data_IF_497561836545
#
_entry.id   IF_497561836545
#
_cell.length_a   1.000
_cell.length_b   1.000
_cell.length_c   1.000
_cell.angle_alpha   90.00
_cell.angle_beta   90.00
_cell.angle_gamma   90.00
#
_symmetry.space_group_name_H-M   'P 1'
#
loop_
_entity.id
_entity.type
_entity.pdbx_description
1 polymer ?
#
# COMPACT_ATOMS: atom_id res chain seq x y z
N UNK A 1 -14.57 54.04 -56.74
CA UNK A 1 -13.13 54.81 -57.70
C UNK A 1 -12.37 54.38 -57.34
N UNK A 2 -11.15 53.50 -57.75
CA UNK A 2 -9.88 53.55 -57.39
C UNK A 2 -8.88 54.58 -57.74
N UNK A 3 -9.08 55.42 -57.48
CA UNK A 3 -7.44 56.17 -57.98
C UNK A 3 -6.15 55.45 -58.25
N UNK A 4 -5.89 55.33 -59.60
CA UNK A 4 -4.66 55.08 -60.27
C UNK A 4 -3.33 55.92 -59.54
N UNK A 5 -2.98 55.21 -58.72
CA UNK A 5 -1.57 56.01 -57.54
C UNK A 5 -0.98 55.37 -58.06
N UNK A 6 -0.14 55.84 -58.51
CA UNK A 6 2.09 55.62 -58.98
C UNK A 6 2.94 55.64 -58.10
N UNK A 7 3.01 54.77 -57.33
CA UNK A 7 3.97 54.87 -56.27
C UNK A 7 5.60 54.53 -56.42
N UNK A 8 6.65 55.02 -56.91
CA UNK A 8 8.15 54.41 -57.61
C UNK A 8 8.23 53.88 -55.73
N UNK A 9 9.08 52.54 -55.84
CA UNK A 9 9.69 51.73 -54.50
C UNK A 9 10.64 51.07 -55.17
N UNK A 10 11.65 50.61 -54.32
CA UNK A 10 12.69 50.07 -53.91
C UNK A 10 12.24 48.23 -53.82
N UNK A 11 12.45 47.76 -54.71
CA UNK A 11 11.90 46.14 -54.38
C UNK A 11 12.78 45.34 -52.99
N UNK A 12 12.14 44.69 -52.16
CA UNK A 12 12.90 44.44 -50.86
C UNK A 12 13.73 43.25 -50.99
N UNK A 13 13.68 42.29 -52.44
CA UNK A 13 14.68 41.29 -52.97
C UNK A 13 15.83 41.40 -53.59
N UNK A 14 15.75 42.74 -54.88
CA UNK A 14 16.12 42.98 -56.04
C UNK A 14 16.88 44.37 -55.69
N UNK A 15 16.26 45.05 -55.00
CA UNK A 15 16.50 46.69 -54.80
C UNK A 15 16.43 47.61 -56.03
N UNK A 16 15.98 46.26 -57.03
CA UNK A 16 15.53 47.35 -58.41
C UNK A 16 14.53 48.43 -57.92
N UNK A 17 14.63 49.37 -58.68
CA UNK A 17 13.38 50.57 -59.01
C UNK A 17 11.92 49.93 -59.53
N UNK A 18 11.21 50.15 -59.14
CA UNK A 18 9.67 49.83 -59.90
C UNK A 18 8.55 50.79 -59.57
N UNK A 19 7.77 50.93 -60.38
CA UNK A 19 5.92 51.53 -60.17
C UNK A 19 5.26 50.69 -59.09
N UNK A 20 4.74 50.53 -58.71
CA UNK A 20 3.98 50.07 -57.82
C UNK A 20 2.84 50.90 -57.54
N UNK A 21 1.20 50.17 -58.17
CA UNK A 21 0.11 50.88 -57.93
C UNK A 21 -0.81 50.44 -56.24
N UNK A 22 -0.11 50.54 -55.51
CA UNK A 22 -0.77 49.60 -54.03
C UNK A 22 0.47 49.82 -53.21
N UNK A 23 -0.12 50.94 -51.84
CA UNK A 23 0.55 51.12 -51.03
C UNK A 23 1.07 49.49 -50.46
N UNK A 24 0.65 48.92 -50.78
CA UNK A 24 1.35 46.83 -49.61
C UNK A 24 2.15 46.31 -50.75
N UNK A 25 2.41 46.88 -52.01
CA UNK A 25 3.33 46.20 -53.17
C UNK A 25 4.59 46.38 -51.96
N UNK A 26 5.63 45.58 -52.30
CA UNK A 26 7.08 45.48 -51.51
C UNK A 26 7.88 45.24 -52.95
N UNK A 27 7.31 43.82 -53.67
CA UNK A 27 8.46 43.72 -54.76
C UNK A 27 8.20 43.90 -55.86
N UNK A 28 9.17 43.89 -57.04
CA UNK A 28 9.21 44.49 -58.25
C UNK A 28 8.50 43.32 -59.15
N UNK A 29 8.20 42.07 -59.30
CA UNK A 29 7.48 40.73 -59.41
C UNK A 29 7.21 39.92 -58.93
N UNK A 30 6.21 39.06 -59.10
CA UNK A 30 6.06 37.56 -58.57
C UNK A 30 7.27 37.01 -58.52
N UNK A 31 8.10 36.92 -59.00
CA UNK A 31 9.54 36.01 -58.81
C UNK A 31 10.32 36.75 -57.44
N UNK A 32 10.11 38.10 -57.46
CA UNK A 32 11.14 38.56 -56.11
C UNK A 32 10.23 38.19 -55.16
N UNK A 33 8.63 38.32 -54.66
CA UNK A 33 8.18 37.66 -53.81
C UNK A 33 8.55 36.63 -53.04
N UNK A 34 7.94 35.75 -54.49
CA UNK A 34 8.83 34.51 -54.21
C UNK A 34 9.87 33.81 -53.49
N UNK A 35 10.63 34.13 -54.26
CA UNK A 35 12.43 34.19 -53.73
C UNK A 35 12.39 34.88 -52.47
N UNK A 36 11.76 35.85 -51.82
CA UNK A 36 11.57 35.94 -50.27
C UNK A 36 10.94 35.36 -49.54
N UNK A 37 9.84 34.95 -49.67
CA UNK A 37 9.05 34.43 -49.33
C UNK A 37 9.53 32.99 -49.31
N UNK A 38 10.79 31.85 -49.83
CA UNK A 38 11.67 30.99 -49.65
C UNK A 38 12.72 31.06 -48.68
N UNK A 39 13.03 32.53 -48.54
CA UNK A 39 14.17 32.87 -48.06
C UNK A 39 13.64 33.26 -46.34
N UNK A 40 12.55 33.52 -45.93
CA UNK A 40 12.34 33.67 -44.73
C UNK A 40 11.53 32.32 -44.44
N UNK A 41 11.01 31.63 -45.23
CA UNK A 41 10.95 30.20 -44.40
C UNK A 41 12.49 29.09 -44.37
N UNK A 42 13.24 29.58 -45.02
CA UNK A 42 14.28 28.99 -44.45
C UNK A 42 15.34 29.38 -43.24
N UNK A 43 15.00 30.94 -43.18
CA UNK A 43 15.85 31.46 -42.18
C UNK A 43 14.78 31.02 -40.87
N UNK A 44 13.58 30.85 -40.83
CA UNK A 44 12.84 30.30 -40.01
C UNK A 44 12.98 29.08 -39.43
N UNK A 45 13.17 27.90 -40.33
CA UNK A 45 13.63 26.53 -40.20
C UNK A 45 15.25 26.49 -39.52
N UNK A 46 16.02 27.97 -40.42
CA UNK A 46 17.29 27.31 -39.10
C UNK A 46 17.51 28.43 -38.14
N UNK A 47 16.80 29.13 -37.58
CA UNK A 47 16.55 29.63 -36.28
C UNK A 47 15.76 28.67 -35.50
N UNK A 48 14.73 28.06 -35.99
CA UNK A 48 13.81 26.77 -35.23
C UNK A 48 14.90 25.75 -34.70
N UNK A 49 16.07 25.21 -35.29
CA UNK A 49 16.81 24.29 -35.14
C UNK A 49 17.87 25.02 -34.51
N UNK A 50 18.47 25.96 -34.21
CA UNK A 50 19.17 26.44 -33.76
C UNK A 50 18.77 26.90 -32.09
N UNK A 51 17.50 27.49 -31.81
CA UNK A 51 16.82 27.14 -30.76
C UNK A 51 16.39 25.66 -30.30
N UNK A 52 16.01 24.83 -30.96
CA UNK A 52 16.40 23.44 -30.52
C UNK A 52 17.86 22.93 -29.65
N UNK A 53 18.91 23.27 -30.68
CA UNK A 53 20.64 22.92 -30.24
C UNK A 53 20.69 23.38 -28.73
N UNK A 54 20.11 24.94 -28.45
CA UNK A 54 20.38 25.57 -27.66
C UNK A 54 19.55 25.03 -26.40
N UNK A 55 18.56 24.28 -26.43
CA UNK A 55 17.58 23.78 -25.30
C UNK A 55 18.41 22.49 -25.15
N UNK A 56 18.97 21.65 -26.09
CA UNK A 56 20.06 20.86 -25.79
C UNK A 56 21.19 20.59 -24.96
N UNK A 57 22.02 22.12 -25.42
CA UNK A 57 22.89 22.23 -24.79
C UNK A 57 22.35 22.92 -23.55
N UNK A 58 22.38 21.72 -22.24
CA UNK A 58 22.27 22.35 -21.02
C UNK A 58 24.01 22.87 -20.36
N UNK A 59 24.23 24.20 -20.67
CA UNK A 59 25.53 24.59 -19.56
C UNK A 59 25.54 23.72 -18.57
N UNK A 60 26.60 23.58 -18.37
CA UNK A 60 27.52 22.60 -17.25
C UNK A 60 27.16 23.32 -16.11
N UNK A 61 26.12 22.96 -15.20
CA UNK A 61 26.24 23.66 -14.05
C UNK A 61 27.01 23.68 -13.31
N UNK A 62 26.89 24.95 -13.19
CA UNK A 62 28.17 25.99 -11.92
C UNK A 62 27.64 25.08 -10.79
N UNK A 63 28.81 23.74 -10.00
CA UNK A 63 28.98 23.59 -9.19
C UNK A 63 29.93 23.81 -8.01
N UNK A 64 30.28 25.17 -7.91
CA UNK A 64 31.08 25.68 -7.08
C UNK A 64 30.34 26.63 -6.19
N UNK A 65 29.00 26.35 -5.71
CA UNK A 65 27.91 27.61 -5.15
C UNK A 65 28.07 26.88 -3.81
N UNK A 66 28.01 27.65 -2.67
CA UNK A 66 28.19 27.23 -1.07
C UNK A 66 26.56 26.13 -0.65
N UNK A 67 25.38 26.52 -1.52
CA UNK A 67 24.29 25.95 -1.08
C UNK A 67 24.24 25.23 -2.66
N UNK A 68 23.84 24.02 -2.58
CA UNK A 68 23.65 23.10 -3.75
C UNK A 68 22.26 22.23 -3.64
N UNK A 69 21.58 22.24 -4.69
CA UNK A 69 20.56 21.29 -4.93
C UNK A 69 20.69 19.83 -4.60
N UNK A 70 20.00 18.79 -3.94
CA UNK A 70 19.92 17.69 -4.29
C UNK A 70 20.21 16.97 -5.48
N UNK A 71 20.24 17.43 -6.77
CA UNK A 71 19.88 17.31 -8.05
C UNK A 71 21.83 17.60 -8.25
N UNK A 72 22.31 18.80 -7.90
CA UNK A 72 23.68 19.66 -7.99
C UNK A 72 24.77 18.40 -6.93
N UNK A 73 24.23 18.04 -6.34
CA UNK A 73 24.86 17.37 -4.86
C UNK A 73 25.46 15.82 -5.73
N UNK A 74 24.16 15.25 -6.91
CA UNK A 74 24.46 13.82 -7.16
C UNK A 74 25.41 14.19 -8.22
N UNK A 75 25.56 14.89 -8.71
CA UNK A 75 26.35 15.76 -10.48
C UNK A 75 27.74 15.79 -9.22
N UNK A 76 27.55 16.20 -8.17
CA UNK A 76 29.47 16.39 -7.66
C UNK A 76 29.98 15.19 -6.97
N UNK A 77 29.45 14.34 -6.34
CA UNK A 77 29.57 13.41 -6.20
C UNK A 77 29.43 12.17 -7.07
N UNK A 78 29.09 12.49 -8.39
CA UNK A 78 28.66 11.57 -9.34
C UNK A 78 28.15 10.09 -8.66
N UNK A 79 27.01 10.54 -7.60
CA UNK A 79 25.73 9.52 -7.46
C UNK A 79 24.66 9.78 -7.74
N UNK A 80 23.70 8.73 -8.32
CA UNK A 80 22.46 8.71 -8.50
C UNK A 80 21.77 10.02 -7.52
N UNK A 81 20.60 10.58 -8.11
CA UNK A 81 19.81 11.63 -7.40
C UNK A 81 19.10 10.64 -6.30
N UNK A 82 18.50 9.63 -6.43
CA UNK A 82 17.69 8.56 -5.53
C UNK A 82 18.45 8.36 -4.64
N UNK A 83 20.04 8.06 -4.57
CA UNK A 83 20.49 7.65 -3.42
C UNK A 83 20.49 9.06 -2.48
N UNK A 84 20.42 10.61 -2.76
CA UNK A 84 20.63 11.64 -2.30
C UNK A 84 19.75 11.62 -1.54
N UNK A 85 18.52 11.53 -2.43
CA UNK A 85 17.78 11.48 -1.26
C UNK A 85 16.98 10.66 -0.44
N UNK A 86 17.65 9.39 -0.49
CA UNK A 86 17.74 8.11 0.51
C UNK A 86 18.42 8.52 1.84
N UNK A 87 19.53 9.28 1.64
CA UNK A 87 20.42 9.59 3.07
C UNK A 87 19.74 10.71 3.55
N UNK A 88 19.36 11.61 2.71
CA UNK A 88 18.39 12.41 3.33
C UNK A 88 17.30 12.29 3.92
N UNK A 89 16.67 11.43 3.48
CA UNK A 89 15.71 10.66 4.08
C UNK A 89 15.92 9.69 5.68
N UNK A 90 16.88 9.25 5.96
CA UNK A 90 17.74 8.68 6.80
C UNK A 90 18.58 9.83 7.75
N UNK A 91 18.65 10.66 7.37
CA UNK A 91 19.18 11.54 8.17
C UNK A 91 20.73 12.12 8.65
N UNK A 92 21.38 11.00 7.06
CA UNK A 92 22.83 11.30 7.07
C UNK A 92 22.93 12.73 6.83
N UNK A 93 22.60 13.21 5.94
CA UNK A 93 22.81 14.34 5.53
C UNK A 93 21.92 15.57 5.76
N UNK A 94 22.74 16.49 6.16
CA UNK A 94 22.09 17.86 7.18
C UNK A 94 21.55 18.75 5.71
N UNK A 95 20.48 19.04 6.14
CA UNK A 95 19.72 20.02 4.82
C UNK A 95 18.85 21.06 5.30
N UNK A 96 18.73 21.77 4.95
CA UNK A 96 18.20 23.04 4.65
C UNK A 96 16.83 22.96 4.25
N UNK A 97 15.34 22.93 4.76
CA UNK A 97 14.41 22.89 3.77
C UNK A 97 13.69 24.02 3.47
N UNK A 98 13.25 23.89 2.61
CA UNK A 98 11.97 25.07 2.04
C UNK A 98 10.98 24.72 1.69
N UNK A 99 9.99 25.30 1.68
CA UNK A 99 8.36 24.83 0.74
C UNK A 99 8.66 23.64 -0.22
N UNK A 100 9.30 24.17 -1.11
CA UNK A 100 9.32 23.65 -2.65
C UNK A 100 11.06 23.72 -3.00
N UNK A 101 12.26 23.51 -1.99
CA UNK A 101 13.47 23.32 -2.12
C UNK A 101 14.01 23.05 -1.02
N UNK A 102 14.95 22.19 -1.07
CA UNK A 102 16.05 21.75 -0.16
C UNK A 102 17.22 21.96 -0.44
N UNK A 103 18.35 22.69 -0.10
CA UNK A 103 18.99 23.17 -0.07
C UNK A 103 20.69 22.51 1.02
N UNK A 104 21.90 21.96 0.53
CA UNK A 104 22.64 21.04 1.60
C UNK A 104 23.55 22.18 0.82
N UNK A 105 24.44 22.57 2.39
CA UNK A 105 25.43 23.13 2.29
C UNK A 105 26.69 22.39 1.46
N UNK A 106 27.67 22.98 1.01
CA UNK A 106 28.75 22.35 0.73
C UNK A 106 30.01 21.53 2.09
N UNK A 107 29.71 22.16 2.51
CA UNK A 107 30.78 22.06 3.69
C UNK A 107 30.23 20.71 4.48
N UNK A 108 29.05 20.65 4.95
CA UNK A 108 28.43 19.31 5.07
C UNK A 108 28.43 18.13 4.44
N UNK A 109 28.97 18.56 2.82
CA UNK A 109 29.13 16.97 1.97
C UNK A 109 30.49 16.57 2.28
N UNK A 110 31.79 17.83 2.32
CA UNK A 110 32.56 17.53 2.59
C UNK A 110 32.95 16.86 3.71
N UNK A 111 32.59 17.44 4.95
CA UNK A 111 32.81 16.72 6.51
C UNK A 111 32.54 15.24 6.25
N UNK A 112 31.55 14.86 5.13
CA UNK A 112 30.58 13.43 5.24
C UNK A 112 32.13 12.59 4.70
N UNK A 113 32.82 13.22 3.98
CA UNK A 113 33.86 12.20 2.86
C UNK A 113 35.45 12.31 3.78
N UNK A 114 35.52 12.70 5.83
CA UNK A 114 36.21 12.61 6.15
C UNK A 114 36.64 11.47 7.13
N UNK A 115 36.91 9.88 6.94
CA UNK A 115 36.50 8.66 7.11
C UNK A 115 35.09 8.29 7.57
N UNK A 116 34.83 6.89 6.74
CA UNK A 116 34.56 5.96 7.04
C UNK A 116 35.32 5.04 7.77
N UNK A 117 35.72 4.59 9.05
CA UNK A 117 36.14 3.90 9.95
C UNK A 117 34.88 2.74 9.42
N UNK A 118 34.90 1.86 9.27
CA UNK A 118 33.77 0.63 9.34
C UNK A 118 34.40 -0.04 10.88
N UNK A 119 33.63 1.41 11.90
CA UNK A 119 32.42 0.52 12.70
C UNK A 119 31.29 -0.72 12.11
N UNK A 120 32.13 -1.85 11.79
CA UNK A 120 30.87 -2.71 11.05
C UNK A 120 30.42 -3.14 12.63
N UNK A 121 28.96 -1.84 12.46
CA UNK A 121 28.04 -1.96 13.02
C UNK A 121 27.44 -3.61 13.10
N UNK A 122 28.01 -4.11 14.44
CA UNK A 122 27.84 -5.62 14.54
C UNK A 122 26.12 -5.85 14.82
N UNK A 123 25.58 -5.92 13.89
CA UNK A 123 24.00 -6.56 13.72
C UNK A 123 24.41 -7.92 14.36
N UNK A 124 24.74 -8.01 15.71
CA UNK A 124 24.45 -9.30 16.24
C UNK A 124 23.39 -9.80 15.80
N UNK A 125 23.44 -11.32 15.10
CA UNK A 125 22.15 -11.66 14.69
C UNK A 125 21.76 -12.42 16.36
N UNK A 126 20.53 -11.97 16.23
CA UNK A 126 19.59 -12.21 17.66
C UNK A 126 20.13 -13.96 17.85
N UNK A 127 20.38 -14.27 19.01
CA UNK A 127 21.05 -15.73 19.01
C UNK A 127 19.14 -16.48 19.13
N UNK A 128 18.85 -17.01 17.95
CA UNK A 128 18.00 -17.71 18.17
C UNK A 128 17.79 -19.01 19.25
N UNK A 129 17.18 -18.41 20.43
CA UNK A 129 17.06 -19.76 21.51
C UNK A 129 16.97 -21.01 20.93
N UNK A 130 18.11 -22.02 21.55
CA UNK A 130 17.53 -23.10 20.97
C UNK A 130 16.48 -24.11 20.85
N UNK A 131 15.91 -24.73 19.62
CA UNK A 131 14.63 -25.35 19.69
C UNK A 131 15.13 -26.60 20.09
N UNK A 132 14.76 -27.14 21.74
CA UNK A 132 14.70 -28.14 22.02
C UNK A 132 14.14 -29.05 21.74
N UNK A 133 12.55 -28.31 22.00
CA UNK A 133 11.45 -29.80 21.46
C UNK A 133 11.11 -29.91 19.87
N UNK A 134 11.33 -30.90 19.82
CA UNK A 134 10.81 -31.75 18.43
C UNK A 134 9.60 -32.87 18.37
N UNK A 135 8.86 -32.88 17.56
CA UNK A 135 8.18 -33.53 17.25
C UNK A 135 8.50 -34.75 15.67
N UNK A 136 7.96 -35.76 15.98
CA UNK A 136 8.74 -36.68 14.83
C UNK A 136 7.35 -36.65 13.90
N UNK A 137 7.47 -36.76 12.02
CA UNK A 137 6.10 -36.70 11.25
C UNK A 137 5.51 -37.60 11.93
N UNK A 138 5.75 -38.81 12.37
CA UNK A 138 4.58 -39.72 12.77
C UNK A 138 3.69 -39.06 14.05
N UNK A 139 4.48 -38.30 14.79
CA UNK A 139 3.79 -37.66 16.19
C UNK A 139 2.76 -36.56 15.59
N UNK A 140 3.20 -36.08 14.40
CA UNK A 140 2.23 -35.02 14.06
C UNK A 140 1.67 -35.75 12.87
N UNK A 141 1.53 -36.77 12.57
CA UNK A 141 0.34 -37.29 11.62
C UNK A 141 -0.86 -38.07 12.80
N UNK A 142 -0.41 -38.26 13.95
CA UNK A 142 -1.35 -38.86 14.94
C UNK A 142 -2.29 -37.81 15.84
N UNK A 143 -1.70 -36.79 15.90
CA UNK A 143 -1.91 -35.76 17.16
C UNK A 143 -3.01 -34.91 16.09
N UNK A 144 -2.66 -34.50 14.93
CA UNK A 144 -3.33 -33.15 13.90
C UNK A 144 -3.95 -34.49 13.28
N UNK A 145 -3.91 -35.77 12.86
CA UNK A 145 -4.90 -36.29 12.25
C UNK A 145 -4.46 -35.83 10.41
N UNK A 146 -3.26 -35.39 10.29
CA UNK A 146 -2.92 -34.71 9.19
C UNK A 146 -2.30 -36.41 8.20
N UNK A 147 -2.04 -36.35 6.63
CA UNK A 147 -1.36 -36.94 5.95
C UNK A 147 -0.05 -36.72 6.05
N UNK A 148 0.93 -37.56 5.95
CA UNK A 148 2.58 -36.86 6.31
C UNK A 148 3.31 -36.32 5.07
N UNK A 149 2.94 -36.58 3.83
CA UNK A 149 3.50 -36.02 2.46
C UNK A 149 2.84 -33.94 2.24
N UNK A 150 1.61 -33.98 3.37
CA UNK A 150 1.03 -32.89 3.42
C UNK A 150 2.05 -31.84 4.12
N UNK A 151 1.95 -32.47 5.28
CA UNK A 151 2.98 -32.02 6.89
C UNK A 151 4.20 -31.43 6.08
N UNK A 152 4.74 -32.11 5.17
CA UNK A 152 6.21 -31.75 4.47
C UNK A 152 5.97 -30.32 3.30
N UNK A 153 4.95 -30.28 2.59
CA UNK A 153 4.49 -29.18 2.00
C UNK A 153 4.12 -27.98 2.93
N UNK A 154 3.69 -28.25 4.06
CA UNK A 154 2.92 -27.32 4.83
C UNK A 154 4.24 -26.94 5.22
N UNK A 155 5.11 -27.47 6.06
CA UNK A 155 6.69 -26.95 6.20
C UNK A 155 7.32 -26.08 5.57
N UNK A 156 7.38 -26.47 4.25
CA UNK A 156 7.75 -25.38 3.36
C UNK A 156 7.23 -24.04 2.80
N UNK A 157 5.94 -24.09 2.80
CA UNK A 157 5.29 -23.23 2.33
C UNK A 157 5.40 -22.30 4.13
N UNK A 158 5.09 -22.89 4.77
CA UNK A 158 5.23 -21.82 6.42
C UNK A 158 6.60 -21.73 7.11
N UNK A 159 8.07 -22.10 6.06
CA UNK A 159 9.43 -21.87 6.66
C UNK A 159 9.42 -22.56 8.19
N UNK A 160 8.62 -24.02 8.69
CA UNK A 160 8.96 -24.41 9.58
C UNK A 160 10.07 -25.15 9.70
N UNK A 161 11.13 -24.66 10.91
CA UNK A 161 12.38 -25.48 11.01
C UNK A 161 12.19 -26.73 11.47
N UNK A 162 12.79 -27.45 10.34
CA UNK A 162 13.11 -29.06 10.63
C UNK A 162 14.83 -29.34 10.87
N UNK A 163 14.74 -30.47 11.70
CA UNK A 163 16.39 -31.50 11.88
C UNK A 163 15.65 -32.78 11.24
N UNK A 164 16.84 -33.44 10.54
CA UNK A 164 16.79 -34.76 10.53
C UNK A 164 18.01 -35.40 11.11
N UNK A 165 17.41 -36.34 11.97
CA UNK A 165 18.23 -36.96 12.81
C UNK A 165 18.28 -38.57 12.67
N UNK A 166 19.09 -39.39 12.02
CA UNK A 166 18.67 -40.72 12.15
C UNK A 166 17.72 -41.70 11.08
N UNK A 167 17.39 -40.69 10.43
CA UNK A 167 16.80 -41.59 8.95
C UNK A 167 15.00 -40.89 9.11
N UNK A 168 14.53 -40.19 10.37
CA UNK A 168 13.30 -39.44 10.35
C UNK A 168 13.67 -37.73 10.68
N UNK A 169 12.82 -37.04 10.69
CA UNK A 169 12.79 -35.40 10.27
C UNK A 169 11.98 -35.38 11.71
N UNK A 170 12.55 -34.18 12.30
CA UNK A 170 12.22 -33.81 13.47
C UNK A 170 11.49 -32.14 13.17
N UNK A 171 10.22 -31.86 13.28
CA UNK A 171 9.87 -30.53 13.69
C UNK A 171 9.82 -29.95 14.94
N UNK A 172 10.27 -28.62 14.77
CA UNK A 172 10.08 -27.93 15.63
C UNK A 172 8.41 -27.61 16.51
N UNK A 173 8.51 -27.97 17.88
CA UNK A 173 7.13 -28.16 18.55
C UNK A 173 6.18 -26.50 18.27
N UNK A 174 6.46 -25.77 18.87
CA UNK A 174 6.42 -24.47 18.25
C UNK A 174 5.92 -24.21 17.14
N UNK A 175 6.75 -24.32 16.26
CA UNK A 175 6.04 -23.67 15.10
C UNK A 175 5.14 -24.60 14.56
N UNK A 176 4.91 -25.92 14.52
CA UNK A 176 3.93 -26.58 13.98
C UNK A 176 2.66 -26.13 15.40
N UNK A 177 2.60 -26.19 16.60
CA UNK A 177 1.57 -25.99 16.99
C UNK A 177 0.73 -24.17 16.68
N UNK A 178 1.95 -24.00 17.20
CA UNK A 178 1.39 -22.14 16.51
C UNK A 178 0.70 -22.20 14.78
N UNK A 179 1.05 -22.98 13.88
CA UNK A 179 0.68 -23.05 12.47
C UNK A 179 -0.75 -23.58 12.91
N UNK A 180 -0.76 -24.96 13.88
CA UNK A 180 -2.23 -25.14 13.74
C UNK A 180 -2.82 -24.77 14.43
N UNK A 181 -2.63 -24.32 15.48
CA UNK A 181 -3.51 -22.92 16.68
C UNK A 181 -4.29 -21.66 15.78
N UNK A 182 -3.56 -21.23 14.78
CA UNK A 182 -3.88 -20.01 13.71
C UNK A 182 -5.46 -20.85 12.53
N UNK A 183 -5.09 -22.74 12.70
CA UNK A 183 -6.32 -22.87 11.83
C UNK A 183 -7.35 -23.69 12.75
N UNK A 184 -7.15 -24.11 14.30
CA UNK A 184 -8.04 -24.17 15.11
C UNK A 184 -9.47 -24.00 14.32
N UNK A 185 -10.32 -24.93 14.62
CA UNK A 185 -11.86 -24.12 14.88
C UNK A 185 -12.02 -22.89 15.76
N UNK A 186 -12.58 -21.80 16.30
CA UNK A 186 -13.03 -21.52 17.63
C UNK A 186 -13.49 -22.31 18.54
N UNK A 187 -12.91 -22.59 19.74
CA UNK A 187 -13.53 -23.07 20.60
C UNK A 187 -14.92 -22.76 21.52
N UNK A 188 -15.38 -21.84 20.83
CA UNK A 188 -17.07 -21.51 21.40
C UNK A 188 -18.05 -22.50 20.00
N UNK A 189 -17.62 -23.23 19.66
CA UNK A 189 -18.08 -24.42 18.41
C UNK A 189 -18.60 -25.87 19.02
N UNK A 190 -19.22 -25.78 20.17
CA UNK A 190 -19.40 -26.90 20.89
C UNK A 190 -20.08 -28.07 19.74
N UNK A 191 -20.95 -27.84 18.44
CA UNK A 191 -21.37 -28.72 18.41
C UNK A 191 -21.52 -28.68 16.82
N UNK A 192 -21.13 -29.76 16.06
CA UNK A 192 -21.00 -29.56 14.63
C UNK A 192 -22.13 -30.67 14.24
N UNK A 193 -22.68 -30.21 12.23
CA UNK A 193 -23.40 -31.08 11.70
C UNK A 193 -22.36 -31.97 10.90
N UNK A 194 -22.43 -33.18 9.96
CA UNK A 194 -21.81 -33.52 9.41
C UNK A 194 -22.48 -33.11 7.92
N UNK A 195 -21.69 -33.33 6.77
CA UNK A 195 -22.26 -33.49 5.85
C UNK A 195 -23.47 -34.19 5.23
N UNK A 196 -24.15 -35.51 6.19
CA UNK A 196 -25.02 -36.08 5.46
C UNK A 196 -26.22 -35.95 6.36
N UNK A 197 -25.92 -35.72 8.01
CA UNK A 197 -26.96 -34.55 8.75
C UNK A 197 -27.44 -33.34 8.32
N UNK A 198 -26.38 -32.92 6.95
CA UNK A 198 -27.11 -31.48 6.70
C UNK A 198 -27.95 -31.99 5.45
N UNK A 199 -27.79 -33.34 4.67
CA UNK A 199 -28.85 -32.98 3.39
C UNK A 199 -30.06 -34.14 4.27
N UNK A 200 -30.10 -34.80 5.48
CA UNK A 200 -30.91 -35.48 6.12
C UNK A 200 -32.08 -34.01 6.65
N UNK A 201 -31.50 -33.52 7.29
CA UNK A 201 -31.91 -32.06 8.06
C UNK A 201 -32.90 -31.20 6.76
N UNK A 202 -32.10 -30.77 5.96
CA UNK A 202 -32.29 -29.30 4.88
C UNK A 202 -32.78 -29.77 3.66
N UNK A 203 -32.64 -31.22 3.60
CA UNK A 203 -33.32 -31.74 2.26
C UNK A 203 -32.13 -30.98 1.44
N UNK A 204 -30.66 -30.43 1.47
CA UNK A 204 -29.67 -30.52 0.12
C UNK A 204 -29.13 -31.27 -0.57
N UNK A 205 -29.02 -31.03 -1.35
CA UNK A 205 -27.76 -31.78 -2.36
C UNK A 205 -26.26 -31.49 -1.50
N UNK A 206 -25.30 -32.28 -1.74
CA UNK A 206 -24.10 -32.33 -1.14
C UNK A 206 -22.98 -30.63 -2.02
N UNK A 207 -23.44 -30.54 -2.99
CA UNK A 207 -23.28 -29.42 -3.86
C UNK A 207 -24.05 -28.44 -3.41
N UNK A 208 -25.37 -28.23 -2.96
CA UNK A 208 -25.70 -27.03 -2.37
C UNK A 208 -25.00 -26.83 -0.66
N UNK A 209 -25.12 -27.64 -0.29
CA UNK A 209 -24.05 -27.74 1.06
C UNK A 209 -22.73 -26.93 0.46
N UNK A 210 -21.91 -27.23 -0.26
CA UNK A 210 -20.60 -26.65 -0.14
C UNK A 210 -20.90 -25.00 -0.95
N UNK A 211 -21.88 -25.03 -1.90
CA UNK A 211 -21.96 -23.78 -1.90
C UNK A 211 -22.59 -22.75 -1.09
N UNK A 212 -23.96 -23.24 0.22
CA UNK A 212 -24.11 -22.74 1.28
C UNK A 212 -22.92 -22.06 2.72
N UNK A 213 -22.00 -23.45 2.13
CA UNK A 213 -20.99 -23.27 3.45
C UNK A 213 -20.17 -22.21 2.71
N UNK A 214 -19.74 -21.77 1.74
CA UNK A 214 -18.99 -20.91 1.17
C UNK A 214 -19.28 -19.83 1.06
N UNK A 215 -21.02 -19.42 0.61
CA UNK A 215 -21.66 -18.33 0.64
C UNK A 215 -21.49 -17.76 1.95
N UNK A 216 -21.88 -18.25 3.17
CA UNK A 216 -21.63 -18.11 4.50
C UNK A 216 -20.88 -17.72 5.47
N UNK A 217 -19.46 -18.35 4.56
CA UNK A 217 -18.39 -18.63 5.38
C UNK A 217 -18.15 -18.90 6.46
N UNK A 218 -19.11 -19.94 6.60
CA UNK A 218 -19.22 -21.52 7.90
C UNK A 218 -18.00 -21.83 8.43
N UNK A 219 -18.16 -21.70 9.47
CA UNK A 219 -16.44 -22.78 9.91
C UNK A 219 -16.44 -24.01 9.51
N UNK A 220 -15.76 -24.84 8.95
CA UNK A 220 -15.69 -26.18 8.55
C UNK A 220 -14.33 -26.72 9.41
N UNK A 221 -14.67 -27.93 10.38
CA UNK A 221 -13.49 -28.62 10.59
C UNK A 221 -13.58 -30.21 9.70
N UNK A 222 -11.97 -30.74 9.54
CA UNK A 222 -11.90 -32.08 8.65
C UNK A 222 -11.56 -33.25 9.67
N UNK A 223 -12.39 -34.29 9.75
CA UNK A 223 -11.62 -35.41 10.58
C UNK A 223 -11.54 -36.50 9.28
N UNK A 224 -10.58 -37.11 9.63
CA UNK A 224 -9.83 -37.87 8.09
C UNK A 224 -11.22 -37.50 6.74
N UNK A 225 -11.79 -38.76 5.98
CA UNK A 225 -12.70 -38.19 5.18
C UNK A 225 -13.78 -37.21 5.24
N UNK A 226 -14.70 -37.30 6.26
CA UNK A 226 -15.57 -36.32 7.29
C UNK A 226 -15.13 -35.07 7.32
N UNK A 227 -16.32 -34.00 6.47
CA UNK A 227 -16.46 -32.69 6.72
C UNK A 227 -17.62 -32.19 7.86
N UNK A 228 -16.90 -31.66 8.61
CA UNK A 228 -17.85 -31.08 9.59
C UNK A 228 -18.06 -29.30 9.65
N UNK A 229 -19.31 -29.43 10.13
CA UNK A 229 -19.94 -27.62 9.49
C UNK A 229 -20.36 -27.15 11.15
N UNK A 230 -20.45 -26.08 11.76
CA UNK A 230 -20.66 -25.85 12.52
C UNK A 230 -22.30 -25.44 13.05
N UNK A 231 -22.89 -26.40 13.86
CA UNK A 231 -24.32 -26.20 14.26
C UNK A 231 -24.47 -25.24 14.10
N UNK A 232 -24.22 -23.98 15.13
CA UNK A 232 -24.34 -22.55 15.46
C UNK A 232 -24.98 -21.69 14.27
N UNK A 233 -23.47 -21.96 13.40
CA UNK A 233 -23.50 -20.74 11.97
C UNK A 233 -24.33 -21.49 11.05
N UNK A 234 -24.74 -22.76 10.53
CA UNK A 234 -25.79 -23.36 10.16
C UNK A 234 -27.04 -22.81 10.63
N UNK A 235 -27.34 -23.30 11.40
CA UNK A 235 -28.80 -22.96 11.69
C UNK A 235 -29.35 -21.20 11.89
N UNK A 236 -28.14 -20.55 12.08
CA UNK A 236 -28.32 -19.29 11.69
C UNK A 236 -28.41 -18.93 10.12
N UNK A 237 -27.47 -19.09 9.39
CA UNK A 237 -27.90 -19.16 8.08
C UNK A 237 -28.95 -19.55 7.44
N UNK A 238 -29.54 -20.56 8.38
CA UNK A 238 -31.38 -21.06 7.56
C UNK A 238 -32.06 -20.65 8.24
N UNK A 239 -31.92 -19.39 9.21
CA UNK A 239 -33.07 -18.54 10.17
C UNK A 239 -33.50 -19.66 11.31
N UNK A 240 -33.37 -21.01 11.58
CA UNK A 240 -33.30 -21.44 12.71
C UNK A 240 -33.35 -20.94 13.80
N UNK A 241 -32.14 -20.16 14.24
CA UNK A 241 -31.54 -19.73 15.07
C UNK A 241 -31.62 -18.52 15.02
N UNK A 242 -31.74 -17.65 16.03
CA UNK A 242 -32.13 -16.18 16.22
C UNK A 242 -30.39 -15.84 16.01
N UNK A 243 -29.52 -14.75 15.37
CA UNK A 243 -28.02 -14.39 15.46
C UNK A 243 -27.87 -13.90 17.06
N UNK A 244 -26.78 -14.81 17.44
CA UNK A 244 -26.38 -14.15 18.76
C UNK A 244 -26.26 -12.73 18.91
N UNK A 245 -26.91 -12.12 19.70
CA UNK A 245 -27.48 -10.95 20.09
C UNK A 245 -26.40 -9.90 19.93
N UNK A 246 -25.58 -9.03 19.23
CA UNK A 246 -24.93 -8.19 19.26
C UNK A 246 -23.99 -8.23 20.35
N UNK A 247 -22.84 -8.27 20.95
CA UNK A 247 -21.77 -8.02 22.01
C UNK A 247 -21.45 -7.25 22.49
N UNK A 248 -22.11 -6.08 21.19
CA UNK A 248 -21.59 -4.66 21.66
C UNK A 248 -23.03 -3.62 21.15
N UNK A 249 -23.02 -2.52 21.77
CA UNK A 249 -23.78 -1.74 21.52
C UNK A 249 -23.39 -1.04 20.64
N UNK A 250 -23.77 -0.06 19.82
CA UNK A 250 -22.85 1.18 18.96
C UNK A 250 -23.52 2.38 20.08
N UNK A 251 -22.50 3.15 19.99
CA UNK A 251 -22.65 4.61 20.78
C UNK A 251 -23.92 4.98 20.98
N UNK A 252 -24.47 5.12 19.24
CA UNK A 252 -26.60 5.54 19.40
C UNK A 252 -27.24 4.50 19.81
N UNK A 253 -27.32 3.71 19.98
CA UNK A 253 -27.74 2.21 20.73
C UNK A 253 -27.83 2.46 21.85
N UNK A 254 -26.49 2.75 22.73
CA UNK A 254 -26.54 2.54 23.73
C UNK A 254 -26.94 4.45 24.68
N UNK A 255 -26.74 5.61 23.77
CA UNK A 255 -27.39 6.49 24.02
C UNK A 255 -29.49 6.55 24.35
N UNK A 256 -29.41 6.00 23.12
CA UNK A 256 -31.14 5.67 23.19
C UNK A 256 -31.81 4.42 24.28
N UNK A 257 -31.14 3.09 24.74
CA UNK A 257 -31.30 2.50 25.75
C UNK A 257 -30.97 3.14 27.40
N UNK A 258 -30.43 3.92 27.20
CA UNK A 258 -30.25 4.43 28.66
C UNK A 258 -30.31 5.56 29.17
N UNK A 259 -30.71 6.62 27.70
CA UNK A 259 -31.27 8.13 28.20
C UNK A 259 -29.76 9.06 28.33
N UNK A 260 -28.65 8.62 27.90
CA UNK A 260 -27.24 8.74 28.68
C UNK A 260 -26.67 10.01 27.35
N UNK A 261 -26.67 11.16 27.76
CA UNK A 261 -25.80 12.10 26.37
C UNK A 261 -24.17 11.15 26.26
N UNK A 262 -24.01 11.47 24.57
CA UNK A 262 -22.30 10.15 24.03
C UNK A 262 -20.92 10.95 25.43
N UNK A 263 -20.79 11.64 26.10
CA UNK A 263 -20.13 12.37 27.00
C UNK A 263 -20.42 11.09 28.65
N UNK A 264 -21.51 11.51 28.82
CA UNK A 264 -22.00 10.70 30.14
C UNK A 264 -21.54 9.32 29.58
N UNK A 265 -21.87 8.43 28.29
CA UNK A 265 -21.32 7.51 28.04
C UNK A 265 -20.06 6.88 27.66
N UNK A 266 -19.03 8.08 27.90
CA UNK A 266 -17.42 7.95 27.12
C UNK A 266 -16.89 7.80 29.07
N UNK A 267 -17.64 8.93 29.62
CA UNK A 267 -16.97 9.03 30.92
C UNK A 267 -17.55 7.59 32.06
N UNK A 268 -18.44 6.96 32.28
CA UNK A 268 -18.34 5.91 32.66
C UNK A 268 -17.71 4.61 31.81
N UNK A 269 -17.84 4.79 30.52
CA UNK A 269 -16.95 3.99 29.86
C UNK A 269 -15.55 4.01 30.23
N UNK A 270 -14.92 4.88 30.73
CA UNK A 270 -13.36 5.23 30.81
C UNK A 270 -13.35 5.55 32.58
N UNK A 271 -14.57 5.26 33.36
CA UNK A 271 -13.96 5.35 34.80
C UNK A 271 -14.34 3.56 35.15
N UNK A 272 -15.27 3.14 34.74
CA UNK A 272 -14.98 1.87 35.15
C UNK A 272 -14.64 0.79 33.96
N UNK A 273 -13.52 1.02 33.36
CA UNK A 273 -12.97 1.06 32.10
C UNK A 273 -13.28 -0.57 31.76
N UNK A 274 -14.90 -0.12 30.70
CA UNK A 274 -15.80 -0.96 30.14
C UNK A 274 -14.38 -0.97 28.64
N UNK A 275 -14.31 -2.47 28.13
CA UNK A 275 -14.17 -2.52 27.10
C UNK A 275 -14.80 -1.86 25.71
N UNK A 276 -14.02 -1.28 25.04
CA UNK A 276 -13.98 -0.71 23.77
C UNK A 276 -13.70 -0.95 22.51
N UNK A 277 -14.27 -1.43 21.33
CA UNK A 277 -13.33 -2.34 20.15
C UNK A 277 -13.69 -0.99 19.16
N UNK A 278 -13.11 -0.49 18.52
CA UNK A 278 -13.52 0.49 17.39
C UNK A 278 -12.88 -0.45 16.33
N UNK A 279 -14.16 -0.23 15.23
CA UNK A 279 -14.50 -0.88 13.84
C UNK A 279 -15.10 0.37 12.55
N UNK A 280 -13.77 0.28 12.34
CA UNK A 280 -14.02 1.72 11.57
C UNK A 280 -14.22 2.99 11.94
N UNK A 281 -15.35 3.79 11.52
CA UNK A 281 -15.92 5.45 12.34
C UNK A 281 -16.72 5.04 13.51
N UNK A 282 -16.95 3.88 13.62
CA UNK A 282 -17.74 3.66 15.10
C UNK A 282 -16.95 3.19 16.37
N UNK A 283 -17.39 3.46 17.61
CA UNK A 283 -16.96 2.80 18.43
C UNK A 283 -18.09 1.74 19.11
N UNK A 284 -17.62 0.53 19.74
CA UNK A 284 -18.42 -0.46 20.07
C UNK A 284 -18.29 -0.43 21.33
N UNK A 285 -18.82 -0.77 22.25
CA UNK A 285 -18.67 -0.59 23.84
C UNK A 285 -19.86 -2.14 24.19
N UNK A 286 -19.42 -3.17 25.16
CA UNK A 286 -19.48 -3.95 25.39
C UNK A 286 -20.81 -4.36 25.87
N UNK A 287 -22.15 -4.68 25.39
CA UNK A 287 -22.93 -4.93 26.36
C UNK A 287 -23.67 -5.28 27.43
N UNK A 288 -23.07 -6.34 27.93
CA UNK A 288 -22.88 -7.00 29.14
C UNK A 288 -22.42 -6.11 29.77
N UNK A 289 -21.49 -5.74 30.20
CA UNK A 289 -20.85 -4.86 31.28
C UNK A 289 -21.38 -3.26 30.87
N UNK A 290 -22.11 -2.87 30.67
CA UNK A 290 -22.97 -1.63 30.13
C UNK A 290 -24.15 -1.60 30.74
N UNK A 291 -24.89 -3.21 30.02
CA UNK A 291 -26.25 -3.43 31.28
C UNK A 291 -26.18 -3.73 32.45
N UNK A 292 -24.58 -4.42 32.71
CA UNK A 292 -24.71 -4.38 34.20
C UNK A 292 -24.69 -3.41 34.89
N UNK A 293 -23.70 -2.00 34.78
CA UNK A 293 -23.59 -0.91 35.50
C UNK A 293 -24.70 0.12 35.65
N UNK A 294 -25.56 -0.07 34.16
CA UNK A 294 -26.84 1.18 34.41
C UNK A 294 -27.75 0.00 34.47
N UNK A 295 -27.84 -0.96 35.37
CA UNK A 295 -28.98 -1.81 36.14
C UNK A 295 -29.54 -1.16 36.80
N UNK A 296 -31.05 -1.26 37.04
CA UNK A 296 -31.79 -0.07 38.11
C UNK A 296 -31.30 -1.19 39.09
N UNK A 297 -31.39 -0.20 40.25
CA UNK A 297 -31.07 -0.52 41.46
C UNK A 297 -32.20 -1.28 42.36
N UNK A 298 -31.84 -2.76 42.50
CA UNK A 298 -32.78 -3.54 43.24
C UNK A 298 -32.83 -3.43 44.75
N UNK A 299 -34.00 -3.21 45.39
CA UNK A 299 -33.89 -3.43 46.92
C UNK A 299 -34.20 -4.39 46.94
N UNK A 300 -33.76 -5.79 48.05
CA UNK A 300 -34.14 -6.96 48.10
C UNK A 300 -34.69 -6.48 49.41
#
# INVERSE_FOLDING_TARGET
MSSKIDIQKRCKWCNAVFTAHKTTTEYCSHRCANLAYKDRVRKQRIESLQHELEKSIKTPPNLNKEYLTPSEVAELLNIGRTSIYRYIRNGTIKVIRFERKTLVRRADIEDMTDFIVQEAENKQPKEKAPITDFYTTAEVKEKYHVNESWIFLVAKKNNIPRTFNRGKTYWSKKHIDAYFSKKAPNPDITEWYSSQEMQEKFGMTLSAIYCFVSKNAIPKKKEGIMVYYSKKHVDIAKGIAAPEEPQYYTVAEAMEKFNLTRDQLYHYAKYHNIPKVKKGKYTLISKSELDKLLAAPKIE
#
